data_IF_381328662131
#
_entry.id   IF_381328662131
#
_cell.length_a   1.000
_cell.length_b   1.000
_cell.length_c   1.000
_cell.angle_alpha   90.00
_cell.angle_beta   90.00
_cell.angle_gamma   90.00
#
_symmetry.space_group_name_H-M   'P 1'
#
loop_
_entity.id
_entity.type
_entity.pdbx_description
1 polymer ?
#
# COMPACT_ATOMS: atom_id res chain seq x y z
N UNK A 1 1.08 -5.21 -9.22
CA UNK A 1 0.45 -5.34 -10.51
C UNK A 1 -0.47 -4.13 -10.32
N UNK A 2 -0.69 -3.11 -11.68
CA UNK A 2 -1.23 -2.16 -11.61
C UNK A 2 -2.84 -2.23 -12.28
N UNK A 3 -3.80 -0.84 -12.58
CA UNK A 3 -4.90 -1.40 -13.16
C UNK A 3 -4.77 -1.46 -14.28
N UNK A 4 -5.29 -2.37 -15.55
CA UNK A 4 -4.98 -1.98 -17.09
C UNK A 4 -5.96 -1.06 -17.49
N UNK A 5 -5.60 -0.49 -18.42
CA UNK A 5 -6.24 0.28 -19.67
C UNK A 5 -6.38 -0.22 -20.73
N UNK A 6 -7.27 -0.90 -21.33
CA UNK A 6 -7.38 -1.56 -22.48
C UNK A 6 -8.53 -0.57 -23.46
N UNK A 7 -7.97 -0.22 -25.04
CA UNK A 7 -8.49 0.70 -25.22
C UNK A 7 -9.72 0.52 -25.91
N UNK A 8 -10.33 -0.63 -26.08
CA UNK A 8 -11.64 -0.46 -25.94
C UNK A 8 -12.40 -1.23 -25.16
N UNK A 9 -14.02 -1.57 -25.28
CA UNK A 9 -14.72 -2.72 -24.09
C UNK A 9 -14.29 -3.60 -24.61
N UNK A 10 -14.47 -4.04 -25.78
CA UNK A 10 -14.60 -5.55 -25.95
C UNK A 10 -13.22 -6.73 -25.68
N UNK A 11 -12.36 -5.77 -25.37
CA UNK A 11 -10.96 -6.16 -24.69
C UNK A 11 -11.36 -6.68 -22.98
N UNK A 12 -12.43 -6.00 -22.45
CA UNK A 12 -13.00 -6.19 -20.97
C UNK A 12 -13.71 -7.66 -20.95
N UNK A 13 -13.73 -8.94 -20.17
CA UNK A 13 -14.28 -9.76 -20.39
C UNK A 13 -15.41 -9.85 -19.45
N UNK A 14 -15.48 -9.13 -17.91
CA UNK A 14 -16.79 -8.79 -16.85
C UNK A 14 -17.93 -8.00 -17.61
N UNK A 15 -18.86 -9.17 -17.06
CA UNK A 15 -20.18 -9.04 -17.59
C UNK A 15 -20.89 -7.71 -16.96
N UNK A 16 -20.51 -7.30 -15.81
CA UNK A 16 -20.99 -5.95 -15.30
C UNK A 16 -20.44 -4.96 -15.89
N UNK A 17 -19.03 -4.84 -16.27
CA UNK A 17 -18.31 -4.03 -16.89
C UNK A 17 -18.93 -3.37 -18.56
N UNK A 18 -19.13 -5.12 -18.87
CA UNK A 18 -20.05 -4.42 -20.33
C UNK A 18 -21.75 -4.36 -20.37
N UNK A 19 -22.32 -4.90 -19.40
CA UNK A 19 -23.49 -4.10 -19.29
C UNK A 19 -23.50 -2.59 -18.41
N UNK A 20 -22.81 -2.38 -18.07
CA UNK A 20 -22.61 -0.77 -17.33
C UNK A 20 -22.14 0.53 -18.45
N UNK A 21 -21.24 -0.49 -19.16
CA UNK A 21 -20.84 0.49 -20.39
C UNK A 21 -22.09 0.48 -21.54
N UNK A 22 -22.66 -0.16 -21.76
CA UNK A 22 -24.26 -0.02 -22.34
C UNK A 22 -25.16 0.61 -22.16
N UNK A 23 -25.07 0.33 -20.50
CA UNK A 23 -26.43 1.23 -20.02
C UNK A 23 -26.20 3.08 -20.21
N UNK A 24 -24.85 2.85 -19.56
CA UNK A 24 -24.10 4.80 -19.28
C UNK A 24 -24.49 5.11 -20.78
N UNK A 25 -24.26 4.40 -21.88
CA UNK A 25 -23.94 5.28 -23.20
C UNK A 25 -25.33 5.45 -23.97
N UNK A 26 -26.98 4.39 -23.08
CA UNK A 26 -28.10 4.36 -23.50
C UNK A 26 -28.56 5.78 -22.65
N UNK A 27 -27.72 5.83 -21.78
CA UNK A 27 -28.36 7.38 -21.14
C UNK A 27 -27.57 8.44 -21.40
N UNK A 28 -26.72 8.41 -22.63
CA UNK A 28 -26.19 9.90 -22.99
C UNK A 28 -24.78 10.20 -22.35
N UNK A 29 -24.51 9.28 -21.36
CA UNK A 29 -22.97 9.38 -20.41
C UNK A 29 -21.89 9.39 -21.54
N UNK A 30 -20.65 10.29 -21.52
CA UNK A 30 -19.55 10.24 -22.38
C UNK A 30 -18.89 9.01 -22.19
N UNK A 31 -18.39 8.38 -23.70
CA UNK A 31 -17.70 7.06 -23.63
C UNK A 31 -16.26 7.39 -22.51
N UNK A 32 -15.66 8.37 -22.81
CA UNK A 32 -14.44 8.77 -22.13
C UNK A 32 -14.69 8.47 -20.74
N UNK A 33 -15.79 9.12 -20.17
CA UNK A 33 -16.26 9.51 -18.66
C UNK A 33 -16.41 7.54 -17.83
N UNK A 34 -17.03 7.02 -18.87
CA UNK A 34 -17.21 5.66 -18.41
C UNK A 34 -16.29 4.87 -18.73
N UNK A 35 -14.95 4.60 -19.74
CA UNK A 35 -13.88 4.09 -19.36
C UNK A 35 -13.00 4.59 -18.64
N UNK A 36 -12.94 6.06 -17.80
CA UNK A 36 -12.16 6.30 -16.90
C UNK A 36 -12.54 5.60 -15.24
N UNK A 37 -14.19 5.33 -15.46
CA UNK A 37 -14.55 4.87 -14.52
C UNK A 37 -13.91 3.04 -14.32
N UNK A 38 -14.46 2.55 -15.57
CA UNK A 38 -13.56 0.86 -15.89
C UNK A 38 -12.26 0.82 -15.68
N UNK A 39 -11.13 2.05 -15.97
CA UNK A 39 -9.82 1.63 -15.31
C UNK A 39 -9.59 1.54 -14.30
N UNK A 40 -10.31 2.77 -13.24
CA UNK A 40 -10.37 2.83 -11.83
C UNK A 40 -10.92 1.63 -11.09
N UNK A 41 -12.20 1.46 -11.56
CA UNK A 41 -12.78 0.19 -10.82
C UNK A 41 -13.02 -1.26 -11.24
N UNK A 42 -12.81 -1.59 -12.17
CA UNK A 42 -13.38 -2.58 -12.92
C UNK A 42 -12.66 -4.15 -12.43
N UNK A 43 -13.77 -4.81 -12.16
CA UNK A 43 -13.12 -5.85 -11.79
C UNK A 43 -12.13 -6.60 -12.38
N UNK A 44 -11.52 -6.63 -14.05
CA UNK A 44 -10.87 -7.31 -14.69
C UNK A 44 -9.80 -6.84 -14.26
N UNK A 45 -9.20 -5.34 -13.84
CA UNK A 45 -8.17 -5.09 -13.18
C UNK A 45 -7.69 -6.35 -12.08
N UNK A 46 -8.06 -6.77 -11.65
CA UNK A 46 -7.61 -7.73 -10.68
C UNK A 46 -7.75 -9.53 -11.42
N UNK A 47 -7.82 -9.45 -12.31
CA UNK A 47 -7.78 -10.88 -13.04
C UNK A 47 -6.99 -10.99 -14.31
N UNK A 48 -6.11 -10.01 -14.78
CA UNK A 48 -5.27 -10.38 -15.89
C UNK A 48 -4.06 -10.66 -15.42
N UNK A 49 -3.87 -11.45 -16.40
CA UNK A 49 -2.81 -12.79 -15.99
C UNK A 49 -1.19 -11.79 -15.09
N UNK A 50 -0.92 -12.89 -14.05
CA UNK A 50 0.16 -12.41 -13.40
C UNK A 50 1.48 -12.22 -13.73
N UNK A 51 1.64 -11.18 -14.06
CA UNK A 51 3.58 -10.43 -14.21
C UNK A 51 4.56 -11.31 -13.99
N UNK A 52 4.63 -12.53 -14.49
CA UNK A 52 5.77 -13.02 -13.80
C UNK A 52 7.28 -13.12 -14.01
N UNK A 53 7.17 -12.22 -15.02
CA UNK A 53 8.67 -11.90 -16.21
C UNK A 53 8.23 -10.69 -17.06
N UNK A 54 9.32 -10.40 -18.22
CA UNK A 54 9.30 -9.27 -19.15
C UNK A 54 9.23 -10.19 -20.79
N UNK A 55 9.33 -11.21 -20.32
CA UNK A 55 9.54 -12.66 -21.51
C UNK A 55 6.93 -11.99 -22.36
N UNK A 56 7.09 -13.02 -23.34
CA UNK A 56 5.95 -12.56 -24.11
C UNK A 56 4.73 -13.24 -23.44
N UNK A 57 3.59 -12.52 -23.33
CA UNK A 57 2.77 -12.54 -22.24
C UNK A 57 2.71 -12.95 -20.96
N UNK A 58 4.37 -11.77 -20.34
CA UNK A 58 4.45 -11.36 -19.15
C UNK A 58 4.86 -13.19 -18.21
N UNK A 59 5.57 -14.07 -18.94
CA UNK A 59 5.72 -15.09 -18.93
C UNK A 59 4.69 -16.17 -18.22
N UNK A 60 3.30 -15.49 -18.45
CA UNK A 60 2.31 -16.37 -18.50
C UNK A 60 2.35 -17.87 -19.19
N UNK A 61 2.12 -17.40 -20.44
CA UNK A 61 1.79 -18.24 -21.04
C UNK A 61 1.97 -18.24 -22.42
N UNK A 62 2.13 -19.62 -22.90
CA UNK A 62 2.80 -19.45 -24.60
C UNK A 62 1.52 -19.78 -25.32
N UNK A 63 0.06 -19.81 -24.69
CA UNK A 63 -0.63 -19.24 -25.51
C UNK A 63 -1.16 -18.47 -25.74
N UNK A 64 -2.39 -17.77 -26.18
CA UNK A 64 -3.40 -16.62 -26.12
C UNK A 64 -4.06 -16.88 -24.74
N UNK A 65 -3.51 -15.41 -24.21
CA UNK A 65 -4.52 -15.32 -22.63
C UNK A 65 -5.46 -14.84 -23.19
N UNK A 66 -6.94 -15.57 -22.13
CA UNK A 66 -8.21 -15.30 -22.31
C UNK A 66 -8.74 -13.40 -22.03
N UNK A 67 -8.18 -13.15 -21.13
CA UNK A 67 -7.99 -11.56 -20.65
C UNK A 67 -6.20 -11.36 -21.16
N UNK A 68 -6.18 -10.25 -21.33
CA UNK A 68 -4.95 -9.39 -22.13
C UNK A 68 -4.25 -9.09 -20.88
N UNK A 69 -3.06 -9.29 -21.40
CA UNK A 69 -2.03 -8.95 -20.14
C UNK A 69 -1.69 -7.37 -20.22
N UNK A 70 -1.40 -6.85 -19.13
CA UNK A 70 -1.13 -5.37 -18.74
C UNK A 70 0.19 -5.28 -19.32
N UNK A 71 0.16 -4.24 -20.20
CA UNK A 71 1.30 -3.92 -20.98
C UNK A 71 2.98 -3.57 -20.73
N UNK A 72 2.23 -3.04 -19.42
CA UNK A 72 3.64 -2.74 -18.14
C UNK A 72 4.16 -3.80 -17.87
N UNK A 73 3.90 -4.71 -18.35
CA UNK A 73 4.75 -6.33 -17.39
C UNK A 73 6.10 -5.70 -17.93
N UNK A 74 6.55 -5.11 -18.96
CA UNK A 74 7.84 -5.23 -19.28
C UNK A 74 8.91 -4.56 -17.98
N UNK A 75 8.10 -4.03 -17.13
CA UNK A 75 8.58 -3.19 -16.08
C UNK A 75 8.28 -3.75 -14.51
N UNK A 76 7.25 -3.51 -14.62
CA UNK A 76 6.42 -4.41 -13.47
C UNK A 76 6.41 -5.50 -13.92
N UNK A 77 7.32 -6.54 -12.81
CA UNK A 77 6.66 -8.23 -12.69
C UNK A 77 7.44 -8.34 -11.63
N UNK A 78 6.73 -9.96 -11.90
CA UNK A 78 7.91 -10.64 -10.36
C UNK A 78 9.22 -10.81 -10.31
N UNK A 79 9.96 -11.29 -11.25
CA UNK A 79 11.30 -11.15 -11.67
C UNK A 79 11.52 -9.84 -10.96
N UNK A 80 11.18 -8.66 -11.79
CA UNK A 80 12.40 -7.24 -11.16
C UNK A 80 12.17 -7.16 -9.60
N UNK A 81 10.42 -7.53 -9.15
CA UNK A 81 10.30 -7.54 -7.93
C UNK A 81 11.30 -8.00 -6.44
N UNK A 82 11.48 -9.25 -7.36
CA UNK A 82 12.49 -9.82 -6.63
C UNK A 82 14.12 -9.68 -6.53
N UNK A 83 14.82 -8.88 -7.42
CA UNK A 83 16.02 -8.13 -7.57
C UNK A 83 15.94 -6.89 -6.81
N UNK A 84 14.82 -6.54 -6.28
CA UNK A 84 14.84 -5.29 -5.57
C UNK A 84 13.88 -5.27 -4.33
N UNK A 85 15.37 -4.97 -2.99
CA UNK A 85 15.00 -5.19 -1.57
C UNK A 85 13.83 -3.93 -1.04
N UNK A 86 13.76 -3.01 -2.19
CA UNK A 86 12.92 -2.07 -1.72
C UNK A 86 11.58 -1.93 -2.44
N UNK A 87 11.09 -3.42 -3.07
CA UNK A 87 9.89 -3.41 -3.67
C UNK A 87 9.10 -3.87 -2.67
N UNK A 88 7.58 -3.65 -3.61
CA UNK A 88 6.37 -4.31 -2.98
C UNK A 88 6.40 -5.90 -2.43
N UNK A 89 6.99 -6.48 -3.02
CA UNK A 89 7.66 -8.18 -2.98
C UNK A 89 8.19 -7.81 -1.38
N UNK A 90 9.43 -7.06 -1.09
CA UNK A 90 10.20 -7.41 -0.11
C UNK A 90 9.14 -6.80 1.07
N UNK A 91 8.71 -5.73 0.75
CA UNK A 91 7.89 -5.07 1.54
C UNK A 91 6.74 -6.07 2.16
N UNK A 92 6.05 -6.64 1.29
CA UNK A 92 4.90 -7.69 1.80
C UNK A 92 5.48 -8.77 2.73
N UNK A 93 6.39 -9.04 2.32
CA UNK A 93 7.37 -10.61 3.09
C UNK A 93 7.90 -10.36 4.50
N UNK A 94 8.34 -8.76 4.21
CA UNK A 94 8.39 -8.36 5.57
C UNK A 94 7.16 -8.32 6.65
N UNK A 95 6.11 -7.37 6.28
CA UNK A 95 5.17 -7.05 6.61
C UNK A 95 4.27 -8.96 7.12
N UNK A 96 4.59 -9.95 6.73
CA UNK A 96 3.92 -11.54 6.62
C UNK A 96 4.94 -11.89 7.99
N UNK A 97 6.17 -11.51 7.67
CA UNK A 97 7.30 -11.90 8.44
C UNK A 97 7.12 -11.65 9.90
N UNK A 98 6.48 -9.85 10.69
CA UNK A 98 6.45 -9.55 11.37
C UNK A 98 5.23 -9.78 12.51
N UNK A 99 4.23 -10.08 11.29
CA UNK A 99 2.93 -10.70 11.73
C UNK A 99 3.12 -11.73 12.40
N UNK A 100 3.80 -12.49 11.80
CA UNK A 100 3.85 -14.00 12.00
C UNK A 100 4.74 -14.42 13.66
N UNK A 101 5.48 -13.29 13.78
CA UNK A 101 6.92 -13.23 14.75
C UNK A 101 6.34 -12.29 15.89
N UNK A 102 5.55 -11.47 16.17
CA UNK A 102 4.96 -11.10 17.06
C UNK A 102 3.41 -10.71 17.03
N UNK A 103 3.76 -11.42 18.46
CA UNK A 103 1.63 -11.51 18.63
C UNK A 103 0.77 -10.11 18.69
N UNK A 104 1.46 -8.89 19.11
CA UNK A 104 0.74 -8.15 19.09
C UNK A 104 0.16 -7.69 17.65
N UNK A 105 0.60 -8.22 16.69
CA UNK A 105 -0.23 -7.92 15.27
C UNK A 105 -1.55 -8.54 15.72
N UNK A 106 -1.52 -9.97 16.40
CA UNK A 106 -2.42 -10.83 15.90
C UNK A 106 -3.85 -10.73 17.14
N UNK A 107 -2.93 -10.27 18.08
CA UNK A 107 -3.45 -10.71 19.69
C UNK A 107 -3.93 -9.20 20.41
N UNK A 108 -3.25 -8.34 19.85
CA UNK A 108 -3.19 -6.80 20.52
C UNK A 108 -4.46 -6.33 20.40
N UNK A 109 -5.11 -5.21 21.03
CA UNK A 109 -6.18 -4.65 20.76
C UNK A 109 -6.00 -3.30 19.96
N UNK A 110 -7.47 -2.63 19.21
CA UNK A 110 -7.19 -1.96 17.96
C UNK A 110 -8.02 -0.73 18.71
N UNK A 111 -6.98 0.54 18.59
CA UNK A 111 -7.78 1.70 18.59
C UNK A 111 -7.58 2.72 17.90
N UNK A 112 -8.64 2.74 16.84
CA UNK A 112 -8.06 3.99 15.24
C UNK A 112 -7.66 5.19 16.71
N UNK A 113 -6.94 6.07 15.91
CA UNK A 113 -6.19 7.38 15.77
C UNK A 113 -6.95 8.51 14.98
N UNK A 114 -6.78 9.63 15.08
CA UNK A 114 -7.90 10.41 13.79
C UNK A 114 -8.64 9.99 13.44
N UNK A 115 -9.65 9.62 13.97
CA UNK A 115 -11.09 9.04 13.21
C UNK A 115 -11.73 10.18 12.38
N UNK A 116 -11.20 11.14 11.75
CA UNK A 116 -12.00 12.23 10.96
C UNK A 116 -10.86 12.48 9.89
N UNK A 117 -9.73 12.47 10.08
CA UNK A 117 -8.60 13.12 9.58
C UNK A 117 -8.46 11.94 7.95
N UNK A 118 -9.21 12.87 6.91
CA UNK A 118 -9.11 11.95 5.25
C UNK A 118 -7.77 11.83 4.69
N UNK A 119 -6.57 12.06 5.38
CA UNK A 119 -5.57 12.57 4.76
C UNK A 119 -4.57 10.81 5.19
N UNK A 120 -4.84 10.82 7.01
CA UNK A 120 -4.06 10.16 7.33
C UNK A 120 -4.86 8.62 7.87
N UNK A 121 -4.34 7.72 7.69
CA UNK A 121 -5.16 6.37 8.59
C UNK A 121 -3.55 6.15 9.27
N UNK A 122 -4.48 6.35 11.09
CA UNK A 122 -3.47 5.85 11.60
C UNK A 122 -4.46 5.18 13.08
N UNK A 123 -3.65 3.78 13.57
CA UNK A 123 -3.73 3.31 14.76
C UNK A 123 -2.67 2.68 15.70
N UNK A 124 -3.35 2.10 16.93
CA UNK A 124 -2.68 1.53 17.79
C UNK A 124 -3.10 0.47 18.28
N UNK A 125 -1.91 -0.91 17.91
CA UNK A 125 -2.22 -1.98 18.93
C UNK A 125 -1.25 -1.83 20.02
N UNK A 126 -1.98 -2.23 21.16
CA UNK A 126 -1.36 -2.98 22.56
C UNK A 126 -1.44 -4.33 22.53
N UNK A 127 -0.19 -5.00 23.32
CA UNK A 127 -0.26 -6.20 23.59
C UNK A 127 1.25 -6.37 25.15
N UNK A 128 0.56 -6.64 25.95
CA UNK A 128 1.44 -7.13 27.25
C UNK A 128 2.23 -5.94 27.40
N UNK A 129 2.14 -4.77 27.37
CA UNK A 129 2.67 -3.45 27.64
C UNK A 129 3.57 -3.31 26.67
N UNK A 130 2.97 -3.70 25.44
CA UNK A 130 4.00 -3.00 24.06
C UNK A 130 2.68 -2.70 23.28
N UNK A 131 3.55 -1.52 22.92
CA UNK A 131 2.44 -0.31 21.99
C UNK A 131 2.60 0.09 20.59
N UNK A 132 1.70 -0.39 19.62
CA UNK A 132 2.46 -0.09 18.02
C UNK A 132 1.37 0.39 17.68
N UNK A 133 2.63 1.70 17.26
CA UNK A 133 1.78 3.06 16.39
C UNK A 133 1.71 2.45 14.76
N UNK A 134 0.86 2.27 14.02
CA UNK A 134 0.93 2.67 12.55
C UNK A 134 0.03 4.16 12.00
N UNK A 135 1.02 4.14 10.95
CA UNK A 135 0.54 5.65 10.21
C UNK A 135 0.95 5.36 9.04
N UNK A 136 0.15 6.30 8.32
CA UNK A 136 -0.24 6.13 6.31
C UNK A 136 -1.20 7.54 6.27
N UNK A 137 0.21 7.89 5.40
CA UNK A 137 -0.42 9.03 4.07
C UNK A 137 -0.81 8.25 3.25
N UNK A 138 -2.34 8.72 2.67
CA UNK A 138 -3.28 7.74 1.35
C UNK A 138 -2.91 9.00 0.43
N UNK A 139 -2.35 10.28 0.74
CA UNK A 139 -2.19 11.33 -0.64
C UNK A 139 -1.28 11.57 -0.80
N UNK A 140 -1.03 12.13 -2.46
CA UNK A 140 0.39 12.30 -3.02
C UNK A 140 0.98 13.80 -2.53
N UNK A 141 0.70 14.07 -1.31
CA UNK A 141 1.12 15.54 -0.52
C UNK A 141 2.05 15.07 0.49
N UNK A 142 2.46 15.91 1.01
CA UNK A 142 3.07 16.16 2.39
C UNK A 142 1.77 16.26 3.40
N UNK A 143 1.45 15.39 4.59
CA UNK A 143 0.04 16.00 5.68
C UNK A 143 1.19 16.07 7.07
N UNK A 144 0.81 16.94 7.83
CA UNK A 144 1.34 17.19 9.63
C UNK A 144 0.62 15.55 10.08
N UNK A 145 1.47 14.96 10.57
CA UNK A 145 0.92 13.90 11.46
C UNK A 145 1.58 14.45 13.09
N UNK A 146 0.62 14.74 13.82
CA UNK A 146 1.15 15.34 15.27
C UNK A 146 1.50 14.19 15.96
N UNK A 147 1.04 12.66 15.87
CA UNK A 147 1.32 11.29 16.23
C UNK A 147 2.38 11.32 16.02
N UNK A 148 3.30 11.44 15.34
CA UNK A 148 4.88 11.53 15.53
C UNK A 148 5.60 11.93 16.44
N UNK A 149 5.20 13.06 16.81
CA UNK A 149 5.76 13.85 18.06
C UNK A 149 5.64 13.43 19.62
N UNK A 150 3.85 13.06 19.31
CA UNK A 150 3.40 12.57 21.02
C UNK A 150 3.79 11.39 21.26
N UNK A 151 4.53 10.24 19.87
CA UNK A 151 5.36 9.08 19.82
C UNK A 151 6.54 9.04 19.84
N UNK A 152 7.26 10.32 20.37
CA UNK A 152 8.61 10.34 19.95
C UNK A 152 9.37 9.58 18.90
N UNK A 153 8.33 10.03 17.17
CA UNK A 153 9.16 9.10 16.37
C UNK A 153 10.44 10.20 16.04
N UNK A 154 11.45 9.44 16.34
CA UNK A 154 12.32 10.40 15.91
C UNK A 154 12.45 11.22 14.26
N UNK A 155 12.62 12.22 13.83
CA UNK A 155 12.98 13.16 12.72
C UNK A 155 14.38 13.42 12.24
N UNK A 156 14.58 13.42 11.27
CA UNK A 156 15.88 13.54 10.22
C UNK A 156 16.18 14.81 10.55
N UNK A 157 16.84 15.72 11.84
CA UNK A 157 17.47 16.93 11.43
C UNK A 157 18.75 16.43 11.55
N UNK A 158 19.44 16.40 11.26
CA UNK A 158 21.14 16.05 10.58
C UNK A 158 21.99 15.07 11.27
N UNK A 159 21.04 13.57 10.40
CA UNK A 159 21.99 12.58 10.52
C UNK A 159 21.84 11.90 11.85
N UNK A 160 21.19 11.92 13.49
CA UNK A 160 21.53 11.92 14.26
C UNK A 160 20.51 10.97 14.83
N UNK A 161 21.55 9.79 15.39
CA UNK A 161 20.72 9.00 16.19
C UNK A 161 19.73 8.06 16.25
N UNK A 162 19.29 6.81 15.98
CA UNK A 162 17.86 6.39 15.60
C UNK A 162 17.47 5.93 16.69
N UNK A 163 17.78 6.20 18.31
CA UNK A 163 17.62 5.28 19.67
C UNK A 163 17.55 6.94 20.57
N UNK A 164 16.27 7.56 20.46
CA UNK A 164 15.74 8.66 21.34
C UNK A 164 14.43 7.97 22.16
N UNK A 165 14.52 7.32 23.67
CA UNK A 165 13.33 6.87 24.20
C UNK A 165 11.91 5.69 23.87
N UNK A 166 13.31 4.89 23.86
CA UNK A 166 12.16 3.52 24.41
C UNK A 166 11.67 2.78 23.41
N UNK A 167 11.83 3.29 21.43
CA UNK A 167 11.16 2.68 20.57
C UNK A 167 11.61 2.26 19.49
N UNK A 168 11.23 1.53 18.57
CA UNK A 168 11.77 0.34 17.25
C UNK A 168 11.10 1.23 16.29
N UNK A 169 11.55 1.34 15.12
CA UNK A 169 10.74 1.66 13.47
C UNK A 169 11.16 0.03 13.13
N UNK A 170 9.82 -0.54 13.41
CA UNK A 170 9.86 -1.84 12.61
C UNK A 170 9.55 -2.07 11.14
N UNK A 171 9.06 -1.44 10.53
CA UNK A 171 8.76 -0.87 8.71
C UNK A 171 8.47 -0.03 8.42
N UNK A 172 9.24 0.46 7.71
CA UNK A 172 8.93 2.07 7.04
C UNK A 172 9.57 1.74 5.37
N UNK A 173 8.15 2.50 4.26
CA UNK A 173 8.53 2.62 2.84
C UNK A 173 9.51 3.26 2.04
N UNK A 174 10.12 4.54 3.11
CA UNK A 174 11.09 5.15 2.80
C UNK A 174 12.44 4.73 3.28
N UNK A 175 13.79 5.08 2.73
CA UNK A 175 15.12 4.89 3.05
C UNK A 175 15.01 5.27 4.41
N UNK A 176 15.13 6.62 4.54
CA UNK A 176 15.37 7.69 5.57
C UNK A 176 14.17 8.14 6.45
N UNK A 177 14.12 8.86 7.66
CA UNK A 177 13.23 9.14 8.25
C UNK A 177 12.41 10.42 7.50
N UNK A 178 11.26 10.65 8.44
CA UNK A 178 10.49 12.09 7.86
C UNK A 178 11.62 13.12 8.37
N UNK A 179 11.97 14.63 7.63
CA UNK A 179 12.86 15.41 8.34
C UNK A 179 12.33 16.43 9.47
N UNK A 180 10.86 16.31 9.33
CA UNK A 180 9.66 16.83 10.70
C UNK A 180 8.49 16.12 10.71
N UNK A 181 7.73 16.94 11.54
CA UNK A 181 6.65 16.09 12.08
C UNK A 181 4.94 15.90 10.69
N UNK A 182 5.97 15.46 9.68
CA UNK A 182 4.86 14.91 8.59
C UNK A 182 5.48 13.94 7.57
N UNK A 183 4.17 13.22 7.16
CA UNK A 183 4.64 11.82 6.45
C UNK A 183 4.88 12.37 5.06
N UNK A 184 5.58 12.03 4.13
CA UNK A 184 5.74 12.07 3.05
C UNK A 184 4.65 11.76 2.00
N UNK A 185 4.39 11.63 0.50
CA UNK A 185 3.77 11.27 -0.29
C UNK A 185 3.40 9.80 0.54
N UNK A 186 2.43 9.00 0.42
CA UNK A 186 2.10 7.56 0.68
C UNK A 186 3.02 7.30 1.48
N UNK A 187 3.93 8.21 2.59
CA UNK A 187 4.49 7.39 3.26
C UNK A 187 3.74 6.59 4.76
N UNK A 188 4.46 4.97 4.98
CA UNK A 188 3.41 4.28 5.72
C UNK A 188 4.62 3.97 7.26
N UNK A 189 4.44 4.20 8.38
CA UNK A 189 5.75 3.69 8.70
C UNK A 189 4.73 2.65 10.18
N UNK A 190 5.79 1.89 10.75
CA UNK A 190 5.00 1.21 11.87
C UNK A 190 6.36 1.36 13.29
N UNK A 191 6.02 2.01 14.34
CA UNK A 191 6.77 2.41 15.66
C UNK A 191 6.33 1.60 16.75
N UNK A 192 7.17 0.89 17.06
CA UNK A 192 6.74 0.08 18.43
C UNK A 192 7.58 0.81 19.41
N UNK A 193 6.50 0.73 20.90
CA UNK A 193 7.15 1.17 21.95
C UNK A 193 7.19 0.00 23.30
N UNK A 194 7.55 -0.34 24.14
CA UNK A 194 7.57 -0.69 25.47
C UNK A 194 7.58 0.25 26.39
N UNK A 195 6.11 0.34 27.18
CA UNK A 195 5.95 1.01 28.44
C UNK A 195 6.94 0.45 29.69
N UNK A 196 8.10 1.39 29.68
CA UNK A 196 8.95 0.77 30.80
C UNK A 196 8.20 0.96 32.37
N UNK A 197 7.75 -0.17 32.78
CA UNK A 197 7.03 -0.26 33.97
C UNK A 197 8.11 0.90 34.61
N UNK A 198 6.74 1.58 35.64
CA UNK A 198 7.16 2.66 36.87
C UNK A 198 7.67 1.75 37.62
N UNK A 199 8.95 0.98 38.05
CA UNK A 199 8.58 0.09 39.44
C UNK A 199 8.17 1.30 40.73
N UNK A 200 7.62 0.72 41.18
CA UNK A 200 6.51 0.84 42.01
C UNK A 200 7.40 0.81 43.64
#
# INVERSE_FOLDING_TARGET
MTNVRFESIEQYQDIEIRNMYRERLEKGYAEKDIMESIYAKGRDNARTPMQWDDTENAGFTTGTPWLGVNPNYTEINARSQLHDENSVFHYYKKLIQLRKENSIFVEGDFTLLLPEDENIFAYVREYEGRKLLVTANFTDKEVECPLLKEWGVPVSEDGADKSRDNGVLLIHNYSDLPSQQKLRPYEAMMWEKTETGTEI
#
